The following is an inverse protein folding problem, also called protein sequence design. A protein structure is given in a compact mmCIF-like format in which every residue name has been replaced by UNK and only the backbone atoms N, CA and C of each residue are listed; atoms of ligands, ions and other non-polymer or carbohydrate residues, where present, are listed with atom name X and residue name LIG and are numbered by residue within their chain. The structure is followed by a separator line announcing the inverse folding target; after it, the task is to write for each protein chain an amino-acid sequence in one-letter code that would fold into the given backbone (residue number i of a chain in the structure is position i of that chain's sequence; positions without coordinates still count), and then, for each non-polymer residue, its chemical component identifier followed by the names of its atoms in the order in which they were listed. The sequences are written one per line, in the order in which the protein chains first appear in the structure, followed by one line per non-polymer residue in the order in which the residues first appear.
data_IF_697544403186
#
_entry.id   IF_697544403186
#
_cell.length_a   1.000
_cell.length_b   1.000
_cell.length_c   1.000
_cell.angle_alpha   90.00
_cell.angle_beta   90.00
_cell.angle_gamma   90.00
#
_symmetry.space_group_name_H-M   'P 1'
#
loop_
_entity.id
_entity.type
_entity.pdbx_description
1 polymer ?
#
# COMPACT_ATOMS: atom_id res chain seq x y z
N UNK A 1 -17.47 41.34 5.09
CA UNK A 1 -18.16 40.48 4.75
C UNK A 1 -18.03 39.79 3.81
N UNK A 2 -17.20 38.91 3.11
CA UNK A 2 -16.77 38.23 1.78
C UNK A 2 -16.31 36.88 2.16
N UNK A 3 -17.80 35.97 1.87
CA UNK A 3 -17.89 34.82 2.18
C UNK A 3 -18.24 34.10 0.92
N UNK A 4 -18.41 34.68 -0.39
CA UNK A 4 -18.65 34.39 -1.32
C UNK A 4 -17.84 33.95 -2.79
N UNK A 5 -16.67 34.41 -2.52
CA UNK A 5 -15.48 33.51 -3.97
C UNK A 5 -14.98 32.60 -3.84
N UNK A 6 -15.55 31.56 -2.71
CA UNK A 6 -14.83 30.17 -2.58
C UNK A 6 -15.79 29.11 -2.80
N UNK A 7 -16.45 29.31 -3.19
CA UNK A 7 -17.70 27.82 -3.63
C UNK A 7 -17.30 27.25 -5.12
N UNK A 8 -16.72 28.60 -6.08
CA UNK A 8 -16.55 28.33 -7.52
C UNK A 8 -15.27 27.64 -7.37
N UNK A 9 -14.19 27.68 -6.66
CA UNK A 9 -12.98 27.02 -7.02
C UNK A 9 -13.29 25.42 -6.50
N UNK A 10 -13.82 25.35 -5.63
CA UNK A 10 -14.07 23.82 -5.21
C UNK A 10 -15.12 22.53 -5.68
N UNK A 11 -15.74 23.33 -6.81
CA UNK A 11 -16.47 22.50 -8.00
C UNK A 11 -15.76 21.65 -8.97
N UNK A 12 -15.05 22.84 -9.60
CA UNK A 12 -13.87 22.34 -10.57
C UNK A 12 -13.08 21.16 -10.27
N UNK A 13 -11.96 21.69 -8.99
CA UNK A 13 -11.43 20.51 -7.93
C UNK A 13 -12.81 18.95 -8.13
N UNK A 14 -13.67 19.29 -7.67
CA UNK A 14 -13.96 18.35 -7.03
C UNK A 14 -14.25 17.27 -8.65
N UNK A 15 -14.68 17.89 -9.54
CA UNK A 15 -14.87 17.68 -11.15
C UNK A 15 -13.91 16.65 -11.55
N UNK A 16 -12.81 17.13 -11.63
CA UNK A 16 -11.48 16.80 -11.58
C UNK A 16 -11.15 15.48 -10.71
N UNK A 17 -11.75 15.31 -9.77
CA UNK A 17 -11.07 14.59 -8.61
C UNK A 17 -11.46 13.00 -9.45
N UNK A 18 -10.66 12.26 -9.98
CA UNK A 18 -10.61 11.00 -10.02
C UNK A 18 -10.82 9.74 -9.36
N UNK A 19 -10.23 10.44 -7.95
CA UNK A 19 -10.02 9.46 -6.90
C UNK A 19 -11.42 9.14 -6.23
N UNK A 20 -11.87 7.82 -5.92
CA UNK A 20 -12.61 7.64 -5.30
C UNK A 20 -12.59 8.04 -3.35
N UNK A 21 -11.18 7.64 -3.35
CA UNK A 21 -10.92 7.71 -1.68
C UNK A 21 -9.78 8.87 -1.81
N UNK A 22 -9.85 9.65 -0.13
CA UNK A 22 -8.60 10.95 -0.45
C UNK A 22 -7.47 9.93 0.13
N UNK A 23 -6.30 10.37 -0.06
CA UNK A 23 -5.09 9.63 0.26
C UNK A 23 -4.62 10.80 1.81
N UNK A 24 -4.18 9.60 2.92
CA UNK A 24 -3.20 10.10 3.57
C UNK A 24 -1.98 9.97 3.73
N UNK A 25 -0.59 10.54 3.52
CA UNK A 25 0.29 10.63 3.93
C UNK A 25 0.62 10.20 4.92
N UNK A 26 1.57 8.78 4.80
CA UNK A 26 2.53 8.24 5.96
C UNK A 26 4.13 8.69 6.00
N UNK A 27 4.69 8.73 7.38
CA UNK A 27 5.99 9.19 7.26
C UNK A 27 6.84 7.75 6.58
N UNK A 28 6.57 7.21 5.72
CA UNK A 28 6.96 5.85 5.12
C UNK A 28 7.16 5.22 6.12
N UNK A 29 5.79 4.86 5.87
CA UNK A 29 6.09 3.47 6.89
C UNK A 29 6.12 2.21 6.31
N UNK A 30 7.62 1.42 6.53
CA UNK A 30 8.33 0.30 5.94
C UNK A 30 7.16 -0.97 5.70
N UNK A 31 7.56 -1.51 4.42
CA UNK A 31 6.42 -2.53 4.26
C UNK A 31 7.39 -3.94 3.21
N UNK A 32 6.72 -4.70 2.95
CA UNK A 32 7.48 -5.76 2.05
C UNK A 32 6.63 -6.61 1.50
N UNK A 33 6.77 -7.13 0.24
CA UNK A 33 6.39 -7.52 -1.29
C UNK A 33 6.37 -8.98 -0.94
N UNK A 34 5.29 -9.56 -1.29
CA UNK A 34 5.65 -11.42 -2.10
C UNK A 34 4.80 -11.65 -2.88
N UNK A 35 4.72 -12.64 -3.77
CA UNK A 35 3.89 -12.97 -4.54
C UNK A 35 2.81 -13.87 -4.03
N UNK A 36 2.16 -14.43 -4.73
CA UNK A 36 0.55 -15.03 -4.25
C UNK A 36 1.23 -16.15 -3.70
N UNK A 37 2.57 -17.02 -3.93
CA UNK A 37 2.97 -17.95 -3.80
C UNK A 37 3.41 -18.17 -2.30
N UNK A 38 3.89 -16.99 -1.66
CA UNK A 38 4.52 -15.94 -0.71
C UNK A 38 5.81 -16.00 -0.90
N UNK A 39 6.11 -16.19 -2.31
CA UNK A 39 7.53 -15.40 -2.51
C UNK A 39 7.67 -14.29 -2.03
N UNK A 40 9.44 -14.00 -1.35
CA UNK A 40 9.32 -12.70 -0.95
C UNK A 40 9.79 -12.00 -2.68
N UNK A 41 9.46 -10.73 -2.85
CA UNK A 41 9.75 -9.71 -3.96
C UNK A 41 11.07 -8.90 -3.54
N UNK A 42 10.50 -8.08 -2.80
CA UNK A 42 11.22 -6.80 -2.11
C UNK A 42 10.78 -6.42 -0.66
N UNK A 43 11.30 -5.23 -0.49
CA UNK A 43 11.67 -4.21 0.38
C UNK A 43 11.03 -3.26 -0.08
N UNK A 44 9.72 -2.17 0.70
CA UNK A 44 9.58 -1.35 -0.05
C UNK A 44 9.01 -0.15 1.04
N UNK A 45 8.20 0.80 1.10
CA UNK A 45 7.81 1.80 1.66
C UNK A 45 6.71 2.22 1.33
N UNK A 46 5.87 2.35 2.17
CA UNK A 46 4.15 2.95 1.83
C UNK A 46 4.53 4.58 2.11
N UNK A 47 3.90 5.18 1.17
CA UNK A 47 4.29 6.71 1.34
C UNK A 47 2.64 7.28 1.28
N UNK A 48 1.79 6.54 0.89
CA UNK A 48 0.49 6.92 0.99
C UNK A 48 -0.43 6.00 1.27
N UNK A 49 -1.52 5.95 2.13
CA UNK A 49 -2.63 5.49 2.24
C UNK A 49 -4.33 5.72 2.13
N UNK A 50 -5.25 4.70 1.38
CA UNK A 50 -6.65 4.99 1.27
C UNK A 50 -7.39 4.09 1.58
N UNK A 51 -8.50 4.27 1.50
CA UNK A 51 -9.23 2.75 2.13
C UNK A 51 -9.42 2.11 0.24
N UNK A 52 -8.83 2.52 -0.88
CA UNK A 52 -8.94 1.42 -1.70
C UNK A 52 -7.81 1.34 -2.36
N UNK A 53 -6.55 1.81 -1.51
CA UNK A 53 -5.13 1.01 -2.08
C UNK A 53 -4.17 1.65 -1.22
N UNK A 54 -2.74 1.41 -1.83
CA UNK A 54 -1.62 2.61 -1.52
C UNK A 54 -0.92 2.91 -2.54
N UNK A 55 0.06 3.75 -2.08
CA UNK A 55 1.06 4.20 -3.44
C UNK A 55 2.68 3.72 -2.42
N UNK A 56 3.31 2.88 -2.94
CA UNK A 56 4.26 2.38 -2.54
C UNK A 56 5.60 2.69 -3.40
N UNK A 57 7.31 2.55 -2.40
CA UNK A 57 8.15 3.06 -2.85
C UNK A 57 9.08 2.15 -3.14
N UNK A 58 9.36 1.35 -4.06
CA UNK A 58 10.53 0.49 -3.66
C UNK A 58 11.57 1.06 -3.64
N UNK A 59 12.56 -0.10 -2.57
CA UNK A 59 14.05 0.31 -2.68
C UNK A 59 14.59 -0.05 -3.63
N UNK A 60 14.88 -0.64 -4.93
CA UNK A 60 14.78 -1.29 -5.98
C UNK A 60 14.02 -1.30 -7.17
N UNK A 61 14.74 -1.30 -8.25
CA UNK A 61 13.65 -1.71 -9.42
C UNK A 61 13.74 -2.84 -9.79
N UNK A 62 12.76 -3.50 -9.51
CA UNK A 62 12.31 -5.04 -9.47
C UNK A 62 10.83 -4.88 -10.48
N UNK A 63 10.98 -6.34 -10.93
CA UNK A 63 9.68 -6.14 -11.73
C UNK A 63 8.39 -6.87 -10.72
N UNK A 64 7.32 -6.07 -10.49
CA UNK A 64 6.07 -6.49 -9.75
C UNK A 64 4.72 -7.68 -10.65
N UNK A 65 4.29 -8.13 -10.35
CA UNK A 65 3.50 -9.06 -10.68
C UNK A 65 2.31 -7.75 -10.81
N UNK A 66 1.14 -8.70 -11.78
CA UNK A 66 0.01 -7.59 -11.88
C UNK A 66 -0.91 -8.04 -10.04
N UNK A 67 -0.77 -8.99 -9.70
CA UNK A 67 -1.31 -9.40 -7.77
C UNK A 67 0.07 -10.02 -7.54
N UNK A 68 -0.01 -9.22 -5.90
CA UNK A 68 0.88 -9.87 -5.27
C UNK A 68 0.36 -9.43 -3.29
N UNK A 69 1.28 -9.47 -2.42
CA UNK A 69 0.96 -9.57 -0.98
C UNK A 69 1.97 -8.15 -0.66
N UNK A 70 1.21 -7.50 0.07
CA UNK A 70 1.59 -6.03 0.67
C UNK A 70 1.67 -6.91 2.18
N UNK A 71 2.74 -6.67 2.75
CA UNK A 71 2.78 -6.66 3.92
C UNK A 71 3.23 -5.39 5.25
N UNK A 72 2.56 -4.80 6.02
CA UNK A 72 2.94 -3.50 6.44
C UNK A 72 3.04 -3.68 7.93
N UNK A 73 4.63 -3.78 7.85
CA UNK A 73 5.13 -3.64 9.30
C UNK A 73 4.65 -3.03 10.28
N UNK A 74 4.61 -1.33 10.20
CA UNK A 74 4.07 -0.93 11.31
C UNK A 74 2.95 -1.50 11.77
N UNK A 75 2.02 -1.45 10.81
CA UNK A 75 0.49 -2.13 11.42
C UNK A 75 0.29 -3.90 11.35
N UNK A 76 0.98 -4.22 11.32
CA UNK A 76 1.30 -6.12 11.34
C UNK A 76 -0.02 -6.50 10.38
N UNK A 77 0.09 -5.89 9.17
CA UNK A 77 -1.52 -6.13 8.16
C UNK A 77 -0.74 -6.79 7.19
N UNK A 78 -1.74 -7.52 6.23
CA UNK A 78 -1.37 -8.53 5.09
C UNK A 78 -2.47 -8.04 4.18
N UNK A 79 -2.32 -7.12 2.68
CA UNK A 79 -3.43 -7.13 2.25
C UNK A 79 -3.12 -7.51 0.73
N UNK A 80 -4.19 -8.43 -0.25
CA UNK A 80 -3.65 -8.38 -1.29
C UNK A 80 -4.17 -7.12 -2.35
N UNK A 81 -3.24 -6.86 -3.01
CA UNK A 81 -3.42 -5.88 -4.25
C UNK A 81 -3.03 -6.36 -5.78
N UNK A 82 -3.40 -5.58 -6.37
CA UNK A 82 -3.17 -5.63 -7.78
C UNK A 82 -2.72 -4.10 -8.19
N UNK A 83 -1.61 -4.39 -8.99
CA UNK A 83 -0.93 -2.89 -9.52
C UNK A 83 -1.75 -2.62 -10.53
N UNK A 84 -1.77 -0.65 -10.20
CA UNK A 84 -2.27 -0.41 -11.32
C UNK A 84 -1.97 0.66 -11.92
N UNK A 85 -0.32 0.86 -11.59
CA UNK A 85 0.67 1.90 -12.85
C UNK A 85 2.05 1.88 -11.73
N UNK A 86 2.90 2.21 -12.84
CA UNK A 86 4.60 2.01 -12.35
C UNK A 86 4.92 3.22 -12.57
N UNK A 87 6.04 3.89 -11.81
CA UNK A 87 6.66 4.97 -12.17
C UNK A 87 8.02 4.87 -11.66
N UNK A 88 9.00 4.74 -12.50
CA UNK A 88 10.68 4.11 -11.54
C UNK A 88 10.51 3.39 -10.32
N UNK A 89 10.71 3.71 -8.96
CA UNK A 89 10.64 3.21 -8.19
C UNK A 89 9.19 2.95 -7.18
N UNK A 90 8.44 4.13 -7.54
CA UNK A 90 7.24 4.03 -7.31
C UNK A 90 5.81 3.27 -7.79
N UNK A 91 5.02 2.64 -7.00
CA UNK A 91 4.19 2.08 -7.29
C UNK A 91 2.68 2.29 -7.23
N UNK A 92 1.54 2.15 -7.40
CA UNK A 92 0.63 2.45 -7.14
C UNK A 92 -0.13 1.36 -7.47
N UNK A 93 -1.15 0.62 -5.97
CA UNK A 93 -1.90 -0.55 -6.19
C UNK A 93 -3.43 -0.39 -6.02
N UNK A 94 -4.04 -1.30 -5.92
CA UNK A 94 -5.37 -1.08 -5.31
C UNK A 94 -6.10 -2.25 -4.49
N UNK A 95 -6.59 -2.59 -3.30
CA UNK A 95 -6.72 -3.46 -2.60
C UNK A 95 -7.82 -4.20 -3.41
N UNK A 96 -7.44 -5.78 -3.63
CA UNK A 96 -8.33 -7.12 -3.90
C UNK A 96 -8.79 -7.23 -2.96
N UNK A 97 -8.29 -7.44 -1.26
CA UNK A 97 -8.31 -7.34 -0.54
C UNK A 97 -7.89 -7.13 0.79
N UNK A 98 -9.05 -6.06 1.35
CA UNK A 98 -8.76 -4.99 2.48
C UNK A 98 -7.51 -5.36 3.35
N UNK A 99 -6.63 -4.82 3.86
CA UNK A 99 -5.73 -4.97 5.03
C UNK A 99 -6.98 -6.00 6.16
N UNK A 100 -6.00 -6.90 6.77
CA UNK A 100 -6.58 -7.79 7.91
C UNK A 100 -4.70 -7.69 8.47
N UNK A 101 -5.09 -8.06 9.70
CA UNK A 101 -3.98 -8.24 10.95
C UNK A 101 -3.25 -10.07 10.70
N UNK A 102 -2.19 -9.87 10.26
CA UNK A 102 -1.10 -11.03 10.08
C UNK A 102 -1.87 -12.30 11.36
N UNK A 103 -2.44 -12.00 12.18
CA UNK A 103 -2.42 -12.85 13.20
C UNK A 103 -3.89 -13.68 12.97
N UNK A 104 -4.30 -13.20 11.74
CA UNK A 104 -5.52 -13.73 11.44
C UNK A 104 -5.19 -15.07 10.42
N UNK A 105 -4.13 -14.90 9.56
CA UNK A 105 -3.60 -16.37 9.03
C UNK A 105 -2.88 -17.27 9.36
N UNK A 106 -3.39 -17.95 9.16
CA UNK A 106 -2.66 -19.64 9.58
C UNK A 106 -1.61 -20.14 8.98
N UNK A 107 -1.43 -19.66 7.83
CA UNK A 107 -0.61 -20.39 7.20
C UNK A 107 0.80 -19.57 7.72
N UNK A 108 1.94 -20.76 7.82
CA UNK A 108 3.08 -20.56 8.21
C UNK A 108 4.11 -19.56 7.37
N UNK A 109 3.77 -20.03 5.63
CA UNK A 109 4.76 -19.24 5.00
C UNK A 109 4.43 -17.89 4.92
N UNK A 110 2.90 -17.03 5.17
CA UNK A 110 2.60 -15.77 5.25
C UNK A 110 2.88 -15.23 6.73
N UNK A 111 3.37 -16.10 7.61
CA UNK A 111 3.63 -15.51 8.70
C UNK A 111 5.24 -15.52 8.63
N UNK A 112 6.16 -16.46 7.85
CA UNK A 112 7.37 -16.83 7.80
C UNK A 112 7.72 -15.04 6.51
N UNK A 113 7.18 -14.58 5.94
CA UNK A 113 7.44 -13.07 5.67
C UNK A 113 7.38 -12.51 6.83
N UNK A 114 6.39 -12.27 8.06
CA UNK A 114 6.56 -11.26 8.55
C UNK A 114 8.09 -11.38 9.41
N UNK A 115 8.16 -13.05 10.26
CA UNK A 115 9.84 -12.96 10.68
C UNK A 115 10.78 -13.44 9.44
N UNK A 116 11.06 -13.50 8.57
CA UNK A 116 12.35 -13.91 8.08
C UNK A 116 12.76 -11.71 7.50
N UNK A 117 12.23 -11.01 8.18
CA UNK A 117 12.66 -9.65 7.92
C UNK A 117 12.32 -8.80 9.09
N UNK A 118 12.83 -9.42 10.84
CA UNK A 118 13.28 -9.07 11.70
C UNK A 118 14.32 -10.10 12.07
N UNK A 119 15.50 -10.02 12.66
CA UNK A 119 15.85 -10.61 13.95
C UNK A 119 15.10 -10.52 14.96
N UNK A 120 13.97 -11.31 15.68
CA UNK A 120 13.81 -10.90 16.42
C UNK A 120 12.76 -12.75 17.18
N UNK A 121 14.12 -13.63 17.25
CA UNK A 121 15.06 -13.90 18.11
C UNK A 121 15.55 -13.78 19.43
N UNK A 122 15.28 -12.99 20.11
CA UNK A 122 15.92 -12.95 21.42
C UNK A 122 14.95 -13.11 22.94
#
# INVERSE_FOLDING_TARGET
MFTFLNAGKNSLAQAIQRRLYPRQRTRLRPAKLAALDDSYICDCMIRDVSKGGLRLVLDKQTDLPEEFYVFDAAQKTLAQVQLRWRKGLAAGVVYLVPPAHIRHFRNSSIRKLAHRLYALDG
#
